data_IF_717723839091
#
_entry.id   IF_717723839091
#
_cell.length_a   1.000
_cell.length_b   1.000
_cell.length_c   1.000
_cell.angle_alpha   90.00
_cell.angle_beta   90.00
_cell.angle_gamma   90.00
#
_symmetry.space_group_name_H-M   'P 1'
#
loop_
_entity.id
_entity.type
_entity.pdbx_description
1 polymer ?
#
# COMPACT_ATOMS: atom_id res chain seq x y z
N UNK A 1 -3.63 6.86 -12.54
CA UNK A 1 -4.12 7.54 -11.55
C UNK A 1 -3.18 7.89 -10.23
N UNK A 2 -2.34 8.95 -10.53
CA UNK A 2 -1.64 9.77 -9.14
C UNK A 2 -2.38 10.20 -7.91
N UNK A 3 -2.79 9.14 -6.89
CA UNK A 3 -3.60 9.78 -5.89
C UNK A 3 -3.19 10.70 -5.45
N UNK A 4 -1.43 10.86 -5.23
CA UNK A 4 -1.03 12.27 -4.48
C UNK A 4 -1.17 13.94 -5.09
N UNK A 5 -1.49 13.50 -6.24
CA UNK A 5 -1.69 14.67 -6.86
C UNK A 5 -3.34 15.10 -6.94
N UNK A 6 -4.14 13.97 -7.34
CA UNK A 6 -5.30 14.13 -6.94
C UNK A 6 -5.76 14.76 -5.33
N UNK A 7 -5.19 14.40 -4.36
CA UNK A 7 -5.29 14.57 -2.89
C UNK A 7 -5.17 15.80 -2.57
N UNK A 8 -4.06 16.62 -3.57
CA UNK A 8 -3.25 17.76 -3.42
C UNK A 8 -2.34 17.59 -2.32
N UNK A 9 -1.49 16.49 -1.97
CA UNK A 9 -0.46 16.28 -1.36
C UNK A 9 0.84 17.17 -1.84
N UNK A 10 1.81 17.59 -1.02
CA UNK A 10 2.96 18.28 -1.35
C UNK A 10 3.72 17.18 -2.27
N UNK A 11 4.13 17.61 -3.78
CA UNK A 11 4.82 16.72 -4.16
C UNK A 11 6.51 17.69 -3.85
N UNK A 12 7.44 17.06 -3.10
CA UNK A 12 8.76 17.52 -2.70
C UNK A 12 9.75 17.25 -4.11
N UNK A 13 10.10 18.57 -4.34
CA UNK A 13 10.82 18.51 -5.51
C UNK A 13 12.93 18.75 -5.16
N UNK A 14 12.76 18.90 -3.63
CA UNK A 14 13.95 19.07 -2.92
C UNK A 14 13.93 17.55 -2.30
N UNK A 15 15.50 16.79 -2.14
CA UNK A 15 15.43 15.95 -1.32
C UNK A 15 15.64 16.31 -0.04
N UNK A 16 15.76 17.27 0.58
CA UNK A 16 15.21 17.71 2.26
C UNK A 16 14.04 17.26 2.24
N UNK A 17 13.39 17.97 1.86
CA UNK A 17 11.74 18.12 1.71
C UNK A 17 11.07 16.36 1.94
N UNK A 18 11.93 16.08 0.79
CA UNK A 18 11.65 14.29 0.30
C UNK A 18 11.94 13.57 1.60
N UNK A 19 12.82 13.97 2.60
CA UNK A 19 13.67 13.33 3.64
C UNK A 19 12.75 13.66 5.18
N UNK A 20 12.13 14.86 4.74
CA UNK A 20 11.13 15.47 6.02
C UNK A 20 10.28 14.48 5.88
N UNK A 21 9.34 14.69 5.22
CA UNK A 21 8.32 13.39 4.70
C UNK A 21 8.35 11.95 4.75
N UNK A 22 9.72 11.24 4.77
CA UNK A 22 9.96 10.23 4.88
C UNK A 22 10.15 9.93 6.09
N UNK A 23 11.16 10.92 7.22
CA UNK A 23 11.13 10.53 8.52
C UNK A 23 9.45 10.49 9.31
N UNK A 24 8.86 11.85 8.85
CA UNK A 24 7.59 11.77 9.18
C UNK A 24 6.66 10.56 9.63
N UNK A 25 6.68 9.56 7.94
CA UNK A 25 6.28 8.88 7.99
C UNK A 25 6.42 7.71 8.54
N UNK A 26 7.65 7.39 8.47
CA UNK A 26 8.55 6.72 9.78
C UNK A 26 8.00 6.85 10.74
N UNK A 27 7.96 7.79 11.84
CA UNK A 27 7.66 7.61 12.58
C UNK A 27 6.07 7.39 12.79
N UNK A 28 5.36 7.63 11.93
CA UNK A 28 4.08 7.32 12.00
C UNK A 28 3.36 5.43 11.94
N UNK A 29 4.05 5.21 11.57
CA UNK A 29 4.55 3.85 10.91
C UNK A 29 5.16 2.65 12.51
N UNK A 30 6.24 3.43 13.30
CA UNK A 30 6.86 3.05 14.72
C UNK A 30 5.36 3.14 15.25
N UNK A 31 4.83 4.14 15.48
CA UNK A 31 3.85 4.63 17.07
C UNK A 31 2.47 3.34 16.05
N UNK A 32 2.23 3.14 15.07
CA UNK A 32 0.79 2.41 14.52
C UNK A 32 1.45 0.84 15.23
N UNK A 33 2.97 0.50 15.65
CA UNK A 33 3.30 -0.89 15.89
C UNK A 33 2.65 -0.62 17.48
N UNK A 34 2.17 0.30 17.85
CA UNK A 34 2.10 -0.06 19.52
C UNK A 34 0.91 0.39 20.17
N UNK A 35 0.32 1.03 18.62
CA UNK A 35 -0.89 1.83 19.17
C UNK A 35 -2.15 1.96 17.94
N UNK A 36 -3.29 2.02 18.02
CA UNK A 36 -4.36 2.55 17.05
C UNK A 36 -4.22 3.67 16.04
N UNK A 37 -3.58 3.91 15.08
CA UNK A 37 -3.77 4.83 14.00
C UNK A 37 -4.12 6.17 14.42
N UNK A 38 -5.48 6.11 14.42
CA UNK A 38 -6.69 6.87 14.83
C UNK A 38 -6.74 7.57 16.37
N UNK A 39 -5.51 7.19 16.99
CA UNK A 39 -5.39 7.66 18.50
C UNK A 39 -3.54 7.98 18.44
N UNK A 40 -2.77 8.37 17.41
CA UNK A 40 -1.41 9.06 16.89
C UNK A 40 -2.04 10.23 17.02
N UNK A 41 -0.66 11.30 17.83
CA UNK A 41 -1.43 12.63 17.91
C UNK A 41 0.12 13.26 17.05
N UNK A 42 -0.17 14.61 16.89
CA UNK A 42 0.61 15.66 15.93
C UNK A 42 1.97 15.35 16.67
N UNK A 43 1.89 15.82 18.49
CA UNK A 43 2.64 15.47 19.20
C UNK A 43 3.75 14.31 19.60
N UNK A 44 3.13 13.45 19.20
CA UNK A 44 3.71 12.14 19.08
C UNK A 44 4.88 11.92 17.79
N UNK A 45 3.96 12.29 16.81
CA UNK A 45 4.93 12.24 15.44
C UNK A 45 6.15 13.48 15.40
N UNK A 46 5.67 14.76 15.63
CA UNK A 46 6.72 15.53 16.05
C UNK A 46 8.08 15.38 17.09
N UNK A 47 7.49 14.65 18.28
CA UNK A 47 8.24 13.97 19.26
C UNK A 47 9.78 12.77 18.38
N UNK A 48 8.69 12.05 17.85
CA UNK A 48 9.61 10.76 17.13
C UNK A 48 10.17 11.31 16.23
N UNK A 49 9.50 12.40 15.28
CA UNK A 49 10.19 12.73 13.62
C UNK A 49 11.42 13.41 13.86
N UNK A 50 11.56 14.43 15.33
CA UNK A 50 12.61 15.54 15.90
C UNK A 50 12.03 16.52 14.89
N UNK A 51 10.83 16.51 14.43
CA UNK A 51 10.33 18.03 13.59
C UNK A 51 9.29 18.29 14.33
N UNK A 52 9.40 20.15 14.54
CA UNK A 52 8.54 20.85 15.03
C UNK A 52 7.54 20.58 14.26
N UNK A 53 6.22 20.75 14.94
CA UNK A 53 4.57 20.68 14.23
C UNK A 53 4.68 21.41 13.32
N UNK A 54 4.93 22.79 13.21
CA UNK A 54 4.76 23.67 11.96
C UNK A 54 5.36 23.40 10.83
N UNK A 55 6.65 22.38 11.04
CA UNK A 55 7.33 21.53 9.80
C UNK A 55 6.38 20.66 9.15
N UNK A 56 5.91 20.07 10.63
CA UNK A 56 5.01 18.62 9.90
C UNK A 56 3.79 19.44 9.36
N UNK A 57 3.02 20.69 9.60
CA UNK A 57 1.70 21.00 8.84
C UNK A 57 2.36 21.88 7.82
N UNK A 58 3.42 22.05 7.58
CA UNK A 58 3.97 22.76 6.30
C UNK A 58 3.73 21.51 4.98
N UNK A 59 3.88 20.27 5.38
CA UNK A 59 3.85 19.54 4.39
C UNK A 59 2.19 18.70 4.62
N UNK A 60 1.81 18.76 5.48
CA UNK A 60 0.29 18.05 5.67
C UNK A 60 -0.40 18.78 6.36
N UNK A 61 -1.54 19.26 5.58
CA UNK A 61 -2.84 19.96 6.04
C UNK A 61 -3.15 19.70 7.30
N UNK A 62 -3.22 18.53 7.75
CA UNK A 62 -3.51 17.81 9.35
C UNK A 62 -3.16 16.69 9.36
N UNK A 63 -3.77 15.52 10.58
CA UNK A 63 -3.39 14.41 10.71
C UNK A 63 -3.65 13.48 9.90
N UNK A 64 -4.76 13.83 9.31
CA UNK A 64 -5.84 12.39 8.01
C UNK A 64 -4.71 12.46 6.84
N UNK A 65 -4.23 14.00 6.54
CA UNK A 65 -3.17 13.48 5.97
C UNK A 65 -1.86 13.16 5.72
N UNK A 66 -1.40 12.98 6.89
CA UNK A 66 0.03 12.20 6.98
C UNK A 66 -0.58 11.08 7.05
N UNK A 67 -1.66 10.67 7.59
CA UNK A 67 -2.09 9.21 7.79
C UNK A 67 -2.72 8.47 6.49
N UNK A 68 -3.26 9.36 5.62
CA UNK A 68 -3.79 8.59 4.22
C UNK A 68 -2.06 8.85 3.43
N UNK A 69 -1.50 10.11 3.52
CA UNK A 69 -0.36 9.65 2.37
C UNK A 69 0.71 8.50 2.83
N UNK A 70 0.44 8.11 3.98
CA UNK A 70 1.32 6.96 4.59
C UNK A 70 0.82 5.68 3.87
N UNK A 71 -0.76 5.63 4.17
CA UNK A 71 -1.21 4.43 3.95
C UNK A 71 -1.09 4.19 2.18
N UNK A 72 -1.16 5.39 1.04
CA UNK A 72 -0.83 5.52 -0.11
C UNK A 72 0.53 4.90 -0.58
N UNK A 73 1.39 5.59 0.25
CA UNK A 73 2.98 5.08 -0.19
C UNK A 73 3.30 4.31 0.30
N UNK A 74 2.60 3.23 1.31
CA UNK A 74 2.96 2.07 1.55
C UNK A 74 2.17 1.00 0.49
N UNK A 75 0.91 1.57 -0.16
CA UNK A 75 0.45 0.53 -1.35
C UNK A 75 0.86 0.37 -2.26
N UNK A 76 1.07 1.63 -2.92
CA UNK A 76 2.56 2.10 -4.01
C UNK A 76 3.61 1.26 -3.95
N UNK A 77 4.38 1.34 -2.83
CA UNK A 77 5.52 -0.03 -2.54
C UNK A 77 5.10 -1.34 -2.46
N UNK A 78 3.68 -1.89 -2.04
CA UNK A 78 3.37 -2.82 -1.65
C UNK A 78 2.85 -3.05 -3.81
N UNK A 79 2.78 -2.41 -4.17
CA UNK A 79 2.12 -2.83 -5.65
C UNK A 79 3.64 -2.71 -6.67
N UNK A 80 5.09 -2.14 -6.07
CA UNK A 80 6.27 -2.51 -6.72
C UNK A 80 6.32 -3.86 -6.55
N UNK A 81 6.24 -4.33 -4.89
CA UNK A 81 7.05 -5.59 -4.56
C UNK A 81 5.88 -6.38 -5.44
N UNK A 82 4.87 -6.60 -5.31
CA UNK A 82 3.57 -7.33 -5.80
C UNK A 82 4.32 -7.50 -7.49
N UNK A 83 4.18 -6.82 -8.08
CA UNK A 83 4.57 -7.46 -9.32
C UNK A 83 6.24 -8.02 -9.38
N UNK A 84 7.15 -7.86 -8.61
CA UNK A 84 8.28 -8.30 -8.54
C UNK A 84 8.18 -10.33 -8.14
N UNK A 85 6.95 -10.16 -7.40
CA UNK A 85 6.63 -11.26 -7.05
C UNK A 85 5.99 -12.12 -8.12
N UNK A 86 4.95 -11.69 -8.71
CA UNK A 86 4.64 -11.88 -9.98
C UNK A 86 5.42 -12.54 -10.77
N UNK A 87 6.55 -11.38 -11.72
CA UNK A 87 7.23 -11.81 -12.13
C UNK A 87 8.44 -12.31 -12.55
N UNK A 88 8.90 -12.81 -11.18
CA UNK A 88 9.74 -13.76 -10.40
C UNK A 88 9.20 -14.99 -9.96
N UNK A 89 7.95 -15.26 -9.99
CA UNK A 89 7.09 -16.75 -9.82
C UNK A 89 7.90 -17.94 -10.33
N UNK A 90 8.15 -18.72 -10.06
CA UNK A 90 8.50 -19.74 -10.72
C UNK A 90 7.87 -20.73 -10.92
N UNK A 91 7.91 -20.99 -12.66
CA UNK A 91 6.59 -22.35 -13.21
C UNK A 91 6.15 -23.83 -12.23
N UNK A 92 7.54 -23.97 -11.72
CA UNK A 92 6.96 -25.58 -11.42
C UNK A 92 7.42 -25.35 -9.59
N UNK A 93 6.07 -24.11 -8.87
CA UNK A 93 6.00 -23.76 -8.22
C UNK A 93 4.61 -23.77 -7.65
N UNK A 94 3.40 -24.55 -6.66
CA UNK A 94 2.13 -24.38 -7.11
C UNK A 94 1.64 -23.05 -6.32
N UNK A 95 0.16 -22.73 -7.04
CA UNK A 95 -0.62 -21.31 -6.57
C UNK A 95 -0.30 -20.91 -5.04
N UNK A 96 -0.20 -21.98 -4.14
CA UNK A 96 -0.28 -21.46 -2.80
C UNK A 96 1.30 -21.12 -2.63
N UNK A 97 2.03 -21.44 -3.23
CA UNK A 97 3.60 -20.86 -2.99
C UNK A 97 3.72 -19.34 -3.18
N UNK A 98 2.74 -19.18 -4.77
CA UNK A 98 2.33 -17.67 -4.94
C UNK A 98 1.70 -16.97 -3.64
N UNK A 99 0.75 -17.35 -3.49
CA UNK A 99 -0.18 -16.78 -2.27
C UNK A 99 0.33 -16.49 -1.11
N UNK A 100 1.17 -17.65 -0.60
CA UNK A 100 2.15 -16.95 0.59
C UNK A 100 2.60 -16.00 0.14
N UNK A 101 3.77 -15.87 -1.00
CA UNK A 101 5.01 -14.97 -1.31
C UNK A 101 3.95 -13.37 -1.24
N UNK A 102 2.34 -13.16 -1.78
CA UNK A 102 1.94 -11.91 -2.16
C UNK A 102 1.10 -11.72 -0.39
N UNK A 103 0.87 -12.73 0.55
CA UNK A 103 0.26 -12.59 1.76
C UNK A 103 1.07 -12.11 2.63
N UNK A 104 2.26 -12.27 2.64
CA UNK A 104 3.85 -12.26 3.71
C UNK A 104 4.13 -11.03 2.88
N UNK A 105 3.90 -10.43 2.12
CA UNK A 105 4.65 -8.65 1.44
C UNK A 105 3.61 -7.80 1.84
N UNK A 106 2.25 -8.15 2.06
CA UNK A 106 1.33 -7.21 2.50
C UNK A 106 1.86 -6.42 3.85
N UNK A 107 2.40 -4.84 3.23
CA UNK A 107 2.54 -4.04 4.42
C UNK A 107 2.23 -2.40 4.47
N UNK A 108 0.71 -2.56 4.81
CA UNK A 108 0.27 -1.20 4.98
C UNK A 108 0.64 -0.42 6.06
N UNK A 109 0.28 -1.22 7.31
CA UNK A 109 0.81 -0.72 8.47
C UNK A 109 1.72 -2.02 9.15
N UNK A 110 2.55 -2.16 10.13
CA UNK A 110 3.25 -3.57 10.47
C UNK A 110 2.17 -4.19 10.92
N UNK A 111 2.49 -5.57 10.04
CA UNK A 111 1.49 -6.76 10.43
C UNK A 111 1.53 -7.25 12.02
N UNK A 112 2.74 -7.14 12.89
CA UNK A 112 3.18 -7.56 14.52
C UNK A 112 2.44 -6.46 14.91
N UNK A 113 1.40 -5.33 14.88
CA UNK A 113 0.75 -4.80 15.01
C UNK A 113 -0.28 -5.57 15.29
N UNK A 114 -1.61 -5.54 16.81
CA UNK A 114 -2.27 -5.90 17.27
C UNK A 114 -3.24 -5.08 16.91
N UNK A 115 -3.30 -4.14 16.50
CA UNK A 115 -4.22 -2.88 15.62
C UNK A 115 -3.85 -2.77 13.83
N UNK A 116 -3.51 -3.60 13.47
CA UNK A 116 -3.29 -3.41 11.58
C UNK A 116 -4.67 -3.57 11.11
N UNK A 117 -5.38 -4.26 11.55
CA UNK A 117 -7.26 -4.38 11.07
C UNK A 117 -8.05 -3.25 11.22
N UNK A 118 -8.01 -2.52 12.30
CA UNK A 118 -8.42 -1.27 12.68
C UNK A 118 -7.79 0.13 12.05
N UNK A 119 -6.43 -0.10 11.41
CA UNK A 119 -5.73 0.80 11.25
C UNK A 119 -5.89 0.91 9.68
N UNK A 120 -6.26 -0.20 8.67
CA UNK A 120 -6.87 -0.83 7.70
C UNK A 120 -7.95 0.19 7.10
N UNK A 121 -8.81 -0.18 8.42
CA UNK A 121 -10.47 0.31 8.12
C UNK A 121 -10.28 2.06 8.12
N UNK A 122 -9.63 2.45 9.46
CA UNK A 122 -9.27 3.71 9.36
C UNK A 122 -8.55 4.83 8.06
N UNK A 123 -7.72 3.75 7.28
CA UNK A 123 -7.00 4.51 6.50
C UNK A 123 -8.14 4.26 5.36
N UNK A 124 -8.98 3.04 5.02
CA UNK A 124 -10.15 3.06 4.15
C UNK A 124 -11.23 4.27 4.20
N UNK A 125 -11.61 4.80 5.62
CA UNK A 125 -12.51 5.05 5.46
C UNK A 125 -11.97 6.74 5.51
N UNK A 126 -10.78 7.23 5.45
CA UNK A 126 -10.11 8.12 4.97
C UNK A 126 -10.45 8.24 3.93
N UNK A 127 -9.69 7.35 3.16
CA UNK A 127 -10.04 7.60 1.74
C UNK A 127 -11.09 7.60 0.90
N UNK A 128 -11.80 6.82 1.41
CA UNK A 128 -13.64 6.33 0.78
C UNK A 128 -14.24 8.16 0.77
N UNK A 129 -13.89 8.69 2.21
CA UNK A 129 -14.72 9.79 2.10
C UNK A 129 -13.56 11.31 1.59
N UNK A 130 -12.47 11.09 1.36
CA UNK A 130 -12.02 12.10 0.47
C UNK A 130 -11.58 11.75 -1.17
N UNK A 131 -12.18 10.57 -1.89
CA UNK A 131 -12.16 10.73 -3.14
C UNK A 131 -13.43 10.14 -3.44
N UNK A 132 -14.46 9.65 -2.99
CA UNK A 132 -15.68 8.87 -3.29
C UNK A 132 -15.61 7.79 -3.81
N UNK A 133 -14.13 6.91 -4.39
CA UNK A 133 -13.88 5.75 -4.35
C UNK A 133 -13.32 4.65 -3.91
N UNK A 134 -13.83 3.40 -4.46
CA UNK A 134 -12.62 2.24 -3.45
C UNK A 134 -11.83 2.80 -3.37
N UNK A 135 -10.71 2.04 -1.84
CA UNK A 135 -9.62 1.82 -1.79
C UNK A 135 -8.84 1.16 -2.30
N UNK A 136 -9.36 0.41 -2.97
CA UNK A 136 -8.61 -0.72 -3.92
C UNK A 136 -9.46 -0.42 -5.43
N UNK A 137 -8.78 0.53 -6.23
CA UNK A 137 -9.21 0.75 -7.56
C UNK A 137 -8.52 -0.18 -8.51
N UNK A 138 -9.57 0.25 -9.74
CA UNK A 138 -9.65 -0.67 -11.05
C UNK A 138 -7.82 -1.05 -11.73
N UNK A 139 -7.10 -0.06 -11.68
CA UNK A 139 -5.94 0.42 -12.33
C UNK A 139 -4.70 -0.69 -11.75
N UNK A 140 -4.76 -1.33 -10.41
CA UNK A 140 -4.12 -2.25 -10.21
C UNK A 140 -4.53 -3.72 -10.75
N UNK A 141 -6.11 -3.75 -11.25
CA UNK A 141 -6.48 -5.16 -11.64
C UNK A 141 -5.90 -5.17 -13.21
N UNK A 142 -6.16 -3.84 -13.82
CA UNK A 142 -5.58 -3.65 -15.37
C UNK A 142 -4.57 -4.55 -15.22
N UNK A 143 -3.08 -3.79 -14.22
CA UNK A 143 -1.75 -4.17 -14.56
C UNK A 143 -1.23 -5.46 -14.21
N UNK A 144 -1.92 -5.94 -12.75
CA UNK A 144 -1.64 -7.78 -12.67
C UNK A 144 -1.98 -8.14 -13.50
N UNK A 145 -3.22 -8.20 -14.23
CA UNK A 145 -4.14 -9.44 -15.06
C UNK A 145 -3.16 -10.11 -16.17
N UNK A 146 -2.53 -9.23 -16.81
CA UNK A 146 -1.18 -9.72 -17.79
C UNK A 146 -0.24 -10.79 -16.93
N UNK A 147 0.18 -9.91 -15.77
CA UNK A 147 0.95 -11.25 -14.71
C UNK A 147 0.66 -12.56 -14.69
N UNK A 148 -0.51 -11.63 -14.13
CA UNK A 148 -1.23 -13.25 -13.75
C UNK A 148 -1.49 -14.19 -14.84
N UNK A 149 -1.88 -14.14 -15.66
CA UNK A 149 -2.21 -14.59 -17.05
C UNK A 149 -1.04 -15.48 -17.66
N UNK A 150 0.42 -14.61 -17.20
CA UNK A 150 1.75 -15.60 -17.71
C UNK A 150 2.07 -15.86 -17.02
N UNK A 151 1.81 -16.10 -15.65
CA UNK A 151 2.40 -17.18 -14.35
C UNK A 151 1.21 -18.46 -14.64
N UNK A 152 -0.10 -18.81 -15.21
CA UNK A 152 -1.24 -19.42 -15.51
C UNK A 152 -0.32 -19.91 -16.49
N UNK A 153 -0.47 -19.75 -17.87
CA UNK A 153 0.41 -20.07 -18.74
C UNK A 153 1.56 -20.68 -18.85
N UNK A 154 2.47 -20.44 -17.76
CA UNK A 154 3.80 -21.14 -17.52
C UNK A 154 3.63 -22.50 -16.26
N UNK A 155 2.36 -22.36 -15.80
CA UNK A 155 2.20 -23.40 -14.93
C UNK A 155 2.68 -24.62 -15.14
N UNK A 156 3.40 -25.63 -14.10
CA UNK A 156 3.59 -26.49 -14.72
C UNK A 156 3.22 -27.84 -13.29
N UNK A 157 2.68 -27.02 -12.32
CA UNK A 157 1.92 -27.96 -11.14
C UNK A 157 -0.03 -28.10 -11.55
N UNK A 158 -0.39 -26.99 -12.76
CA UNK A 158 -1.55 -27.34 -12.81
C UNK A 158 -2.14 -26.84 -11.35
N UNK A 159 -1.79 -26.14 -10.69
CA UNK A 159 -2.87 -25.62 -9.61
C UNK A 159 -2.94 -24.47 -9.87
N UNK A 160 -2.71 -23.32 -11.58
CA UNK A 160 -3.71 -22.97 -11.47
C UNK A 160 -4.81 -22.96 -12.34
N UNK A 161 -6.20 -22.10 -12.11
CA UNK A 161 -7.52 -22.78 -13.15
C UNK A 161 -6.70 -22.50 -14.38
N UNK A 162 -6.55 -23.31 -15.30
CA UNK A 162 -6.50 -23.35 -17.30
C UNK A 162 -7.00 -22.42 -18.04
N UNK A 163 -6.01 -21.22 -17.71
CA UNK A 163 -6.50 -20.14 -18.61
C UNK A 163 -7.07 -20.30 -20.27
N UNK A 164 -6.96 -21.26 -20.83
CA UNK A 164 -7.15 -21.94 -21.98
C UNK A 164 -8.44 -22.29 -22.13
N UNK A 165 -9.15 -23.18 -20.57
CA UNK A 165 -10.56 -23.09 -20.50
C UNK A 165 -11.66 -22.15 -20.21
N UNK A 166 -11.20 -21.01 -20.06
CA UNK A 166 -12.29 -19.49 -19.60
C UNK A 166 -12.60 -19.45 -20.85
N UNK A 167 -11.27 -18.61 -22.19
CA UNK A 167 -11.67 -18.40 -23.17
C UNK A 167 -12.27 -18.92 -24.15
N UNK A 168 -12.83 -20.67 -23.79
CA UNK A 168 -14.22 -21.64 -24.56
C UNK A 168 -15.16 -21.47 -23.67
N UNK A 169 -15.59 -20.89 -22.95
CA UNK A 169 -16.89 -20.69 -21.95
C UNK A 169 -17.58 -19.34 -21.89
N UNK A 170 -16.91 -18.62 -23.07
CA UNK A 170 -17.77 -17.11 -23.47
C UNK A 170 -17.91 -16.71 -24.80
N UNK A 171 -18.25 -17.91 -25.72
CA UNK A 171 -18.25 -17.95 -26.81
C UNK A 171 -19.65 -18.97 -26.88
#
# INVERSE_FOLDING_TARGET
MNFFDELNFINPNQKRSFNTIEDIVESLLQLAKTKPVNTITAQEISFRSGYAMGTIFHHFKNLDDIILYTCLLQQKRWHANLLLILQNHPSNHPIQFLADNILNSLYLFPQSSKHHSESLKYCASLFIKRTNLPFMNHIDVELLTPLWLQICEKDMTFSFLNSVKIQQSFV
#
